data_IF_149849943319
#
_entry.id   IF_149849943319
#
_cell.length_a   1.000
_cell.length_b   1.000
_cell.length_c   1.000
_cell.angle_alpha   90.00
_cell.angle_beta   90.00
_cell.angle_gamma   90.00
#
_symmetry.space_group_name_H-M   'P 1'
#
loop_
_entity.id
_entity.type
_entity.pdbx_description
1 polymer ?
#
# COMPACT_ATOMS: atom_id res chain seq x y z
N UNK A 1 -30.11 -10.85 -16.82
CA UNK A 1 -28.86 -10.34 -17.34
C UNK A 1 -28.51 -11.87 -18.11
N UNK A 2 -27.98 -12.19 -19.48
CA UNK A 2 -28.37 -12.94 -20.00
C UNK A 2 -26.66 -13.21 -20.43
N UNK A 3 -26.02 -14.73 -20.68
CA UNK A 3 -24.52 -15.24 -21.09
C UNK A 3 -24.70 -15.09 -22.22
N UNK A 4 -23.61 -14.78 -22.96
CA UNK A 4 -23.62 -14.53 -24.38
C UNK A 4 -21.44 -15.22 -24.12
N UNK A 5 -21.38 -16.48 -25.02
CA UNK A 5 -20.53 -17.04 -25.91
C UNK A 5 -19.15 -16.34 -26.43
N UNK A 6 -18.25 -16.09 -26.36
CA UNK A 6 -16.87 -15.47 -26.68
C UNK A 6 -15.53 -16.09 -27.24
N UNK A 7 -14.56 -15.56 -27.66
CA UNK A 7 -13.69 -16.14 -27.90
C UNK A 7 -12.56 -15.06 -27.16
N UNK A 8 -12.16 -15.89 -25.46
CA UNK A 8 -10.97 -14.88 -25.07
C UNK A 8 -9.99 -15.65 -25.08
N UNK A 9 -8.72 -14.43 -25.53
CA UNK A 9 -7.66 -14.74 -25.14
C UNK A 9 -7.04 -13.87 -24.10
N UNK A 10 -6.11 -14.79 -23.17
CA UNK A 10 -5.79 -13.94 -21.79
C UNK A 10 -4.46 -14.32 -21.70
N UNK A 11 -3.25 -13.75 -21.52
CA UNK A 11 -2.18 -13.87 -21.64
C UNK A 11 -1.87 -14.75 -20.35
N UNK A 12 -1.07 -15.58 -19.98
CA UNK A 12 -0.52 -15.70 -18.66
C UNK A 12 0.52 -15.05 -18.03
N UNK A 13 0.70 -14.33 -16.89
CA UNK A 13 1.30 -13.36 -16.77
C UNK A 13 2.03 -13.49 -15.00
N UNK A 14 3.01 -13.06 -14.32
CA UNK A 14 3.00 -12.45 -12.82
C UNK A 14 3.88 -11.21 -12.88
N UNK A 15 3.20 -10.73 -12.31
CA UNK A 15 3.58 -8.95 -12.26
C UNK A 15 3.76 -8.18 -10.47
N UNK A 16 4.93 -8.13 -9.96
CA UNK A 16 5.20 -7.16 -9.24
C UNK A 16 5.47 -5.65 -8.61
N UNK A 17 4.48 -5.60 -7.79
CA UNK A 17 5.11 -3.77 -8.33
C UNK A 17 5.79 -3.62 -6.66
N UNK A 18 6.22 -2.08 -6.27
CA UNK A 18 6.67 -1.80 -5.53
C UNK A 18 6.26 -0.22 -5.05
N UNK A 19 5.78 0.54 -3.98
CA UNK A 19 5.53 1.89 -4.22
C UNK A 19 6.22 2.59 -2.73
N UNK A 20 6.42 3.70 -2.74
CA UNK A 20 6.85 4.79 -2.06
C UNK A 20 5.49 5.36 -1.95
N UNK A 21 5.03 5.18 -0.25
CA UNK A 21 3.46 5.55 -0.33
C UNK A 21 3.31 7.31 0.42
N UNK A 22 5.03 7.66 0.95
CA UNK A 22 5.16 9.32 1.34
C UNK A 22 3.80 10.39 0.44
N UNK A 23 4.64 10.43 -0.72
CA UNK A 23 4.23 11.48 -1.52
C UNK A 23 2.86 11.63 -1.91
N UNK A 24 2.66 10.64 -2.42
CA UNK A 24 0.41 9.46 -2.44
C UNK A 24 -0.22 10.50 -1.29
N UNK A 25 0.61 10.33 -0.21
CA UNK A 25 -0.28 10.04 1.12
C UNK A 25 -0.50 12.06 1.39
N UNK A 26 0.93 12.50 1.23
CA UNK A 26 0.95 13.50 1.41
C UNK A 26 -0.04 14.68 0.27
N UNK A 27 -0.40 14.18 -0.92
CA UNK A 27 -1.07 14.71 -1.77
C UNK A 27 -2.40 14.47 -1.65
N UNK A 28 -2.99 13.33 -0.59
CA UNK A 28 -3.92 13.01 -0.65
C UNK A 28 -4.36 13.86 0.58
N UNK A 29 -3.62 14.55 1.68
CA UNK A 29 -3.76 15.42 2.46
C UNK A 29 -3.10 15.17 4.02
N UNK A 30 -2.49 13.38 3.92
CA UNK A 30 -1.44 13.31 5.06
C UNK A 30 -0.39 13.72 5.61
N UNK A 31 -0.25 15.01 5.63
CA UNK A 31 0.71 15.99 5.58
C UNK A 31 1.48 15.90 7.04
N UNK A 32 0.49 15.69 7.80
CA UNK A 32 0.56 15.93 9.62
C UNK A 32 1.27 15.06 10.51
N UNK A 33 1.08 13.41 9.92
CA UNK A 33 1.86 12.62 10.42
C UNK A 33 3.05 12.02 10.05
N UNK A 34 3.83 13.04 9.21
CA UNK A 34 5.13 12.94 8.63
C UNK A 34 6.06 13.79 9.51
N UNK A 35 5.43 14.61 10.14
CA UNK A 35 6.39 16.12 11.11
C UNK A 35 5.80 16.09 12.11
N UNK A 36 6.34 17.27 12.73
CA UNK A 36 6.28 17.35 14.65
C UNK A 36 5.38 17.38 15.51
N UNK A 37 4.00 17.62 14.24
CA UNK A 37 3.07 17.86 14.38
C UNK A 37 1.58 16.68 14.41
N UNK A 38 2.57 15.54 14.38
CA UNK A 38 1.64 14.07 14.31
C UNK A 38 1.69 14.01 16.17
N UNK A 39 0.05 13.71 16.26
CA UNK A 39 -0.48 12.84 17.27
C UNK A 39 -0.61 11.37 17.30
N UNK A 40 0.28 10.64 17.78
CA UNK A 40 0.37 9.11 18.24
C UNK A 40 -0.20 8.88 19.69
N UNK A 41 -0.47 9.52 20.12
CA UNK A 41 -1.01 9.55 21.69
C UNK A 41 -1.47 8.17 21.85
N UNK A 42 -2.54 7.74 21.29
CA UNK A 42 -3.58 6.44 20.85
C UNK A 42 -2.70 5.40 20.60
N UNK A 43 -1.84 5.10 20.36
CA UNK A 43 -0.67 4.39 20.14
C UNK A 43 0.39 4.51 21.44
N UNK A 44 0.82 5.42 21.52
CA UNK A 44 2.27 5.44 22.96
C UNK A 44 1.68 6.56 23.21
N UNK A 45 2.34 6.39 24.40
CA UNK A 45 2.32 7.70 25.50
C UNK A 45 3.39 8.69 25.07
N UNK A 46 4.28 8.55 24.25
CA UNK A 46 5.45 9.10 23.77
C UNK A 46 5.12 10.12 22.53
N UNK A 47 5.13 11.01 22.68
CA UNK A 47 4.83 12.57 22.10
C UNK A 47 5.48 12.97 21.12
N UNK A 48 6.78 12.05 20.85
CA UNK A 48 7.56 12.88 19.81
C UNK A 48 7.41 11.41 18.62
N UNK A 49 6.49 10.82 18.12
CA UNK A 49 6.50 9.54 17.03
C UNK A 49 5.90 10.06 15.86
N UNK A 50 6.45 10.02 14.93
CA UNK A 50 6.30 10.59 13.46
C UNK A 50 6.61 8.85 12.74
N UNK A 51 5.15 9.23 11.63
CA UNK A 51 5.71 7.96 10.27
C UNK A 51 6.79 8.38 9.54
N UNK A 52 7.88 7.68 9.61
CA UNK A 52 9.43 8.24 8.35
C UNK A 52 9.03 7.60 7.44
N UNK A 53 8.44 6.30 7.17
CA UNK A 53 8.33 5.81 5.78
C UNK A 53 7.45 4.82 5.72
N UNK A 54 6.64 5.05 4.16
CA UNK A 54 5.51 3.99 4.09
C UNK A 54 5.37 3.47 2.99
N UNK A 55 5.42 1.85 2.38
CA UNK A 55 5.69 1.21 1.67
C UNK A 55 4.17 0.25 1.60
N UNK A 56 4.49 0.08 0.20
CA UNK A 56 3.39 -1.01 -0.46
C UNK A 56 3.87 -1.89 -1.61
N UNK A 57 3.83 -3.45 -1.55
CA UNK A 57 4.47 -4.54 -2.50
C UNK A 57 3.10 -4.93 -2.53
N UNK A 58 2.58 -5.41 -3.98
CA UNK A 58 1.90 -5.97 -4.83
C UNK A 58 2.14 -6.96 -5.78
N UNK A 59 1.72 -8.23 -5.82
CA UNK A 59 1.89 -9.08 -6.95
C UNK A 59 0.54 -10.13 -7.38
N UNK A 60 0.31 -10.41 -8.36
CA UNK A 60 -0.74 -10.67 -9.38
C UNK A 60 -0.48 -12.05 -9.98
N UNK A 61 -0.53 -13.02 -9.76
CA UNK A 61 -0.51 -14.11 -10.85
C UNK A 61 -1.51 -14.74 -11.61
N UNK A 62 -1.59 -14.55 -12.94
CA UNK A 62 -2.74 -14.97 -13.67
C UNK A 62 -2.33 -16.21 -14.47
N UNK A 63 -3.02 -17.35 -14.26
CA UNK A 63 -2.83 -18.45 -14.94
C UNK A 63 -3.98 -19.55 -15.65
N UNK A 64 -3.82 -20.41 -15.72
CA UNK A 64 -5.16 -21.09 -16.42
C UNK A 64 -6.49 -21.63 -15.09
N UNK A 65 -5.51 -22.14 -13.68
CA UNK A 65 -6.38 -22.33 -12.78
C UNK A 65 -7.26 -21.00 -12.56
N UNK A 66 -6.38 -19.84 -12.38
CA UNK A 66 -7.20 -18.70 -12.03
C UNK A 66 -6.13 -17.46 -11.61
N UNK A 67 -6.34 -17.08 -10.61
CA UNK A 67 -5.66 -15.88 -9.99
C UNK A 67 -4.78 -15.90 -9.02
N UNK A 68 -3.86 -15.94 -8.56
CA UNK A 68 -3.18 -15.40 -7.44
C UNK A 68 -2.68 -14.14 -6.97
N UNK A 69 -3.38 -13.35 -5.74
CA UNK A 69 -2.40 -12.09 -5.65
C UNK A 69 -2.43 -11.65 -4.38
N UNK A 70 -1.33 -11.22 -3.96
CA UNK A 70 -0.65 -10.91 -2.75
C UNK A 70 -0.66 -9.21 -2.37
N UNK A 71 -0.24 -8.71 -1.57
CA UNK A 71 0.32 -7.50 -1.26
C UNK A 71 0.22 -7.25 0.27
N UNK A 72 1.51 -6.49 0.40
CA UNK A 72 1.57 -6.13 2.03
C UNK A 72 1.92 -4.66 1.75
N UNK A 73 1.71 -4.22 3.20
CA UNK A 73 1.59 -2.77 3.12
C UNK A 73 2.60 -2.32 4.63
N UNK A 74 3.36 -2.24 4.76
CA UNK A 74 4.93 -1.30 5.93
C UNK A 74 4.16 0.16 6.33
N UNK A 75 4.46 0.44 7.66
CA UNK A 75 5.02 1.87 7.87
C UNK A 75 5.91 1.56 9.04
N UNK A 76 6.96 2.94 9.08
CA UNK A 76 7.99 3.11 9.87
C UNK A 76 7.70 4.16 10.60
N UNK A 77 8.34 4.08 11.54
CA UNK A 77 8.05 5.18 12.76
C UNK A 77 9.31 5.59 12.75
N UNK A 78 9.72 6.88 13.95
CA UNK A 78 10.79 7.26 14.47
C UNK A 78 10.25 8.40 15.35
N UNK A 79 11.27 8.60 16.40
CA UNK A 79 11.56 9.64 17.36
C UNK A 79 12.19 10.62 16.59
N UNK A 80 11.53 11.67 17.19
CA UNK A 80 11.96 13.02 17.22
C UNK A 80 12.87 13.38 18.12
N UNK A 81 14.34 13.77 17.85
CA UNK A 81 15.14 13.83 18.65
C UNK A 81 15.30 15.41 18.65
#
# INVERSE_FOLDING_TARGET
MGYRRVGLRLPKFDVSLRYGLVPTMQALGLNVVFGGGANFTGISENALLTISDAVHKAAVEVNEEGTVATAVTGLSNTRIL
#
